data_IF_099752268640
#
_entry.id   IF_099752268640
#
_cell.length_a   1.000
_cell.length_b   1.000
_cell.length_c   1.000
_cell.angle_alpha   90.00
_cell.angle_beta   90.00
_cell.angle_gamma   90.00
#
_symmetry.space_group_name_H-M   'P 1'
#
loop_
_entity.id
_entity.type
_entity.pdbx_description
1 polymer ?
#
# COMPACT_ATOMS: atom_id res chain seq x y z
N UNK A 1 0.58 25.21 -18.90
CA UNK A 1 0.06 23.84 -19.09
C UNK A 1 -0.94 23.34 -18.81
N UNK A 2 -1.83 23.00 -20.19
CA UNK A 2 -3.13 23.03 -20.47
C UNK A 2 -3.28 21.57 -20.44
N UNK A 3 -4.01 20.82 -19.22
CA UNK A 3 -4.20 19.25 -19.42
C UNK A 3 -5.89 18.96 -19.66
N UNK A 4 -5.90 18.41 -20.96
CA UNK A 4 -7.01 18.12 -21.50
C UNK A 4 -7.10 16.05 -21.54
N UNK A 5 -8.15 15.99 -22.10
CA UNK A 5 -8.54 14.63 -22.87
C UNK A 5 -7.80 13.75 -23.82
N UNK A 6 -8.10 14.64 -24.73
CA UNK A 6 -6.74 14.57 -26.02
C UNK A 6 -6.12 15.59 -26.24
N UNK A 7 -5.24 15.25 -27.08
CA UNK A 7 -3.94 16.48 -27.96
C UNK A 7 -4.99 17.91 -27.96
N UNK A 8 -4.52 18.93 -27.99
CA UNK A 8 -5.05 20.41 -27.98
C UNK A 8 -4.68 20.55 -29.87
N UNK A 9 -5.00 21.27 -30.77
CA UNK A 9 -4.24 21.09 -31.78
C UNK A 9 -3.59 22.67 -32.11
N UNK A 10 -3.17 23.18 -33.04
CA UNK A 10 -1.83 24.14 -33.01
C UNK A 10 -3.03 25.26 -32.82
N UNK A 11 -4.03 25.30 -33.52
CA UNK A 11 -5.04 26.26 -33.56
C UNK A 11 -5.40 26.92 -32.24
N UNK A 12 -6.00 26.06 -30.93
CA UNK A 12 -5.88 26.03 -30.00
C UNK A 12 -4.78 26.36 -28.64
N UNK A 13 -3.60 26.02 -29.21
CA UNK A 13 -2.42 26.17 -28.86
C UNK A 13 -2.05 27.94 -29.43
N UNK A 14 -2.40 28.18 -30.38
CA UNK A 14 -2.02 29.86 -30.79
C UNK A 14 -2.98 30.79 -30.22
N UNK A 15 -4.61 30.53 -29.73
CA UNK A 15 -5.39 31.25 -29.29
C UNK A 15 -5.20 31.46 -27.80
N UNK A 16 -4.32 30.20 -26.73
CA UNK A 16 -4.12 30.52 -25.65
C UNK A 16 -2.51 31.45 -25.52
N UNK A 17 -1.77 31.00 -26.49
CA UNK A 17 -0.84 32.17 -26.07
C UNK A 17 -1.24 33.52 -26.76
N UNK A 18 -1.95 33.85 -27.91
CA UNK A 18 -2.07 35.36 -27.79
C UNK A 18 -2.99 35.75 -26.81
N UNK A 19 -4.05 34.99 -25.93
CA UNK A 19 -4.86 35.51 -24.81
C UNK A 19 -4.14 35.56 -23.83
N UNK A 20 -3.14 34.64 -23.52
CA UNK A 20 -1.90 34.73 -22.45
C UNK A 20 -0.61 35.33 -22.28
N UNK A 21 -0.41 35.39 -23.48
CA UNK A 21 0.44 36.78 -23.80
C UNK A 21 2.13 35.80 -23.62
N UNK A 22 1.79 34.75 -23.93
CA UNK A 22 3.33 33.87 -23.64
C UNK A 22 3.54 33.11 -25.26
N UNK A 23 5.11 33.20 -25.20
CA UNK A 23 5.25 32.31 -26.75
C UNK A 23 4.37 30.80 -27.35
N UNK A 24 4.07 30.56 -28.71
CA UNK A 24 3.07 29.78 -28.28
C UNK A 24 4.01 28.24 -27.97
N UNK A 25 5.78 28.31 -27.84
CA UNK A 25 6.32 27.27 -27.51
C UNK A 25 6.58 26.74 -25.61
N UNK A 26 5.56 27.53 -24.81
CA UNK A 26 5.49 27.81 -24.08
C UNK A 26 3.89 27.15 -23.64
N UNK A 27 3.24 26.82 -24.45
CA UNK A 27 1.86 26.92 -24.11
C UNK A 27 1.99 24.94 -24.40
N UNK A 28 2.54 24.05 -23.55
CA UNK A 28 2.91 22.72 -23.32
C UNK A 28 1.34 22.05 -23.22
N UNK A 29 1.18 21.18 -23.89
CA UNK A 29 -0.34 20.56 -23.75
C UNK A 29 -0.20 18.76 -22.71
N UNK A 30 -1.16 18.37 -22.42
CA UNK A 30 -1.08 17.25 -21.17
C UNK A 30 -2.18 15.95 -20.89
N UNK A 31 -2.63 15.53 -22.44
CA UNK A 31 -3.80 14.57 -22.66
C UNK A 31 -3.48 13.19 -21.34
N UNK A 32 -5.03 13.02 -21.60
CA UNK A 32 -4.63 11.66 -20.56
C UNK A 32 -3.88 10.61 -20.84
N UNK A 33 -3.08 10.36 -20.57
CA UNK A 33 -1.89 9.05 -21.19
C UNK A 33 -2.39 7.68 -20.22
N UNK A 34 -1.89 6.84 -20.72
CA UNK A 34 -2.01 5.34 -20.09
C UNK A 34 -1.90 5.35 -18.64
N UNK A 35 -0.58 6.01 -18.56
CA UNK A 35 0.18 5.61 -17.18
C UNK A 35 0.75 6.96 -17.11
N UNK A 36 1.05 7.21 -15.71
CA UNK A 36 2.00 8.01 -14.95
C UNK A 36 3.31 8.33 -15.13
N UNK A 37 4.30 7.24 -15.48
CA UNK A 37 5.38 6.73 -16.67
C UNK A 37 5.79 7.41 -17.56
N UNK A 38 4.39 7.76 -18.61
CA UNK A 38 4.35 8.34 -19.85
C UNK A 38 4.43 10.29 -19.40
N UNK A 39 4.23 10.42 -18.02
CA UNK A 39 3.84 12.01 -18.08
C UNK A 39 5.27 12.51 -18.77
N UNK A 40 6.55 12.07 -17.53
CA UNK A 40 8.31 12.69 -17.75
C UNK A 40 8.65 12.44 -19.44
N UNK A 41 8.42 11.74 -20.39
CA UNK A 41 8.43 11.08 -21.68
C UNK A 41 7.94 11.95 -22.07
N UNK A 42 6.41 12.34 -22.20
CA UNK A 42 5.49 13.35 -22.88
C UNK A 42 6.01 14.99 -22.81
N UNK A 43 6.33 15.31 -21.49
CA UNK A 43 6.86 16.35 -21.28
C UNK A 43 8.35 17.21 -22.11
N UNK A 44 9.23 16.03 -22.07
CA UNK A 44 10.19 15.64 -22.24
C UNK A 44 10.26 16.03 -24.33
N UNK A 45 9.17 15.59 -24.90
CA UNK A 45 9.05 15.80 -26.14
C UNK A 45 8.69 17.12 -26.46
N UNK A 46 7.96 17.34 -25.66
CA UNK A 46 7.20 18.93 -25.81
C UNK A 46 8.54 19.95 -25.73
N UNK A 47 9.47 19.69 -25.42
CA UNK A 47 10.71 20.49 -25.04
C UNK A 47 10.52 21.52 -23.77
N UNK A 48 10.57 21.02 -22.36
CA UNK A 48 9.92 21.98 -21.45
C UNK A 48 11.62 22.01 -21.01
N UNK A 49 12.55 20.59 -20.97
CA UNK A 49 14.03 21.15 -20.26
C UNK A 49 15.04 22.08 -21.12
N UNK A 50 14.19 22.32 -22.74
CA UNK A 50 15.08 23.83 -23.02
C UNK A 50 14.52 24.87 -22.24
N UNK A 51 13.11 25.36 -22.33
CA UNK A 51 12.47 25.91 -22.10
C UNK A 51 12.94 26.45 -20.54
N UNK A 52 13.35 25.28 -19.41
CA UNK A 52 13.90 25.69 -18.45
C UNK A 52 15.98 25.76 -18.24
N UNK A 53 16.10 25.52 -19.52
CA UNK A 53 17.41 25.52 -19.08
C UNK A 53 17.77 27.20 -19.62
N UNK A 54 17.39 27.76 -20.73
CA UNK A 54 17.21 29.04 -21.30
C UNK A 54 16.64 29.91 -20.14
N UNK A 55 15.13 29.58 -19.51
CA UNK A 55 14.52 30.73 -18.67
C UNK A 55 14.94 31.04 -17.42
N UNK A 56 15.72 29.70 -16.88
CA UNK A 56 16.73 29.54 -15.71
C UNK A 56 18.12 30.14 -15.78
N UNK A 57 18.64 29.79 -17.05
CA UNK A 57 20.08 30.18 -17.32
C UNK A 57 21.00 28.60 -16.97
N UNK A 58 20.26 27.83 -16.59
CA UNK A 58 20.64 26.19 -16.15
C UNK A 58 22.34 26.24 -16.74
N UNK A 59 22.89 26.57 -17.70
CA UNK A 59 23.98 25.92 -18.28
C UNK A 59 24.50 24.93 -18.70
N UNK A 60 22.88 23.95 -18.79
CA UNK A 60 23.06 22.91 -19.84
C UNK A 60 22.94 22.75 -21.18
N UNK A 61 24.30 21.65 -21.37
CA UNK A 61 24.69 21.19 -22.71
C UNK A 61 23.12 20.80 -23.22
N UNK A 62 22.75 20.81 -24.98
CA UNK A 62 21.95 20.06 -25.50
C UNK A 62 22.37 18.89 -25.41
N UNK A 63 23.58 17.84 -25.27
CA UNK A 63 24.60 16.71 -25.03
C UNK A 63 24.00 16.28 -23.48
N UNK A 64 24.17 17.48 -22.69
CA UNK A 64 23.71 17.02 -21.60
C UNK A 64 22.64 16.23 -20.87
N UNK A 65 21.46 15.98 -21.74
CA UNK A 65 20.29 15.61 -21.60
C UNK A 65 20.48 13.89 -20.93
N UNK A 66 19.92 13.74 -19.71
CA UNK A 66 20.00 11.82 -19.13
C UNK A 66 19.58 10.69 -19.79
N UNK A 67 19.98 10.65 -21.16
CA UNK A 67 19.56 9.77 -22.29
C UNK A 67 19.49 8.30 -21.29
N UNK A 68 20.08 8.00 -20.46
CA UNK A 68 19.99 7.07 -19.42
C UNK A 68 18.86 7.01 -18.90
N UNK A 69 18.85 8.15 -18.20
CA UNK A 69 17.69 8.08 -17.13
C UNK A 69 16.04 8.39 -17.78
N UNK A 70 15.98 8.89 -18.90
CA UNK A 70 14.94 8.55 -19.70
C UNK A 70 14.68 7.81 -20.79
N UNK A 71 15.62 6.70 -20.60
CA UNK A 71 15.63 5.41 -21.17
C UNK A 71 14.80 4.60 -19.96
N UNK A 72 15.34 4.50 -19.02
CA UNK A 72 14.49 3.89 -17.73
C UNK A 72 12.83 4.46 -17.79
N UNK A 73 12.32 5.55 -18.14
CA UNK A 73 11.25 6.34 -18.01
C UNK A 73 10.22 5.72 -19.04
N UNK A 74 11.04 5.57 -20.68
CA UNK A 74 10.41 5.13 -21.85
C UNK A 74 10.21 3.57 -21.50
N UNK A 75 11.35 2.93 -20.68
CA UNK A 75 11.16 1.36 -20.83
C UNK A 75 10.17 1.27 -19.66
N UNK A 76 10.17 1.91 -18.72
CA UNK A 76 9.18 1.64 -17.56
C UNK A 76 7.55 1.79 -18.33
N UNK A 77 7.04 2.70 -19.02
CA UNK A 77 6.03 2.96 -19.83
C UNK A 77 5.49 2.28 -20.82
N UNK A 78 6.80 1.52 -21.56
CA UNK A 78 5.83 0.54 -22.60
C UNK A 78 5.88 -0.62 -21.44
N UNK A 79 6.42 -1.22 -20.57
CA UNK A 79 6.30 -2.33 -19.80
C UNK A 79 4.59 -1.83 -18.45
N UNK A 80 4.37 -0.60 -18.46
CA UNK A 80 3.19 -0.44 -17.98
C UNK A 80 1.95 -0.75 -19.24
N UNK A 81 1.87 -0.94 -20.33
CA UNK A 81 1.30 -1.55 -21.27
C UNK A 81 1.31 -2.67 -22.01
N UNK A 82 2.19 -3.24 -21.53
CA UNK A 82 2.53 -4.60 -22.17
C UNK A 82 2.32 -5.43 -20.75
N UNK A 83 1.66 -6.22 -20.05
CA UNK A 83 1.27 -7.26 -19.51
C UNK A 83 1.18 -8.88 -20.15
N UNK A 84 1.89 -9.93 -19.68
CA UNK A 84 1.84 -11.14 -20.50
C UNK A 84 1.02 -11.45 -19.25
N UNK A 85 0.82 -11.23 -18.03
CA UNK A 85 -0.22 -12.64 -17.31
C UNK A 85 -0.70 -11.76 -16.31
N UNK A 86 -2.17 -12.14 -15.79
CA UNK A 86 -3.06 -11.28 -14.61
C UNK A 86 -2.88 -11.84 -13.19
N UNK A 87 -2.66 -11.10 -12.18
CA UNK A 87 -2.87 -11.67 -10.84
C UNK A 87 -3.73 -10.33 -10.16
N UNK A 88 -4.61 -11.57 -9.37
CA UNK A 88 -5.67 -10.86 -8.68
C UNK A 88 -5.70 -10.59 -7.34
N UNK A 89 -5.52 -9.31 -6.57
CA UNK A 89 -5.24 -9.51 -5.20
C UNK A 89 -7.00 -8.54 -4.54
N UNK A 90 -7.11 -9.51 -3.70
CA UNK A 90 -8.37 -8.81 -2.75
C UNK A 90 -7.76 -7.74 -1.69
N UNK A 91 -7.86 -6.92 -1.57
CA UNK A 91 -8.47 -5.72 -0.17
C UNK A 91 -9.06 -5.34 0.31
N UNK A 92 -8.74 -6.29 1.48
CA UNK A 92 -9.92 -6.16 2.48
C UNK A 92 -10.25 -4.94 3.36
N UNK A 93 -10.60 -3.67 3.10
CA UNK A 93 -10.31 -2.36 3.61
C UNK A 93 -11.68 -2.09 4.14
N UNK A 94 -11.79 -0.37 4.82
CA UNK A 94 -12.98 0.06 4.99
C UNK A 94 -13.47 0.87 3.96
N UNK A 95 -12.82 1.50 3.24
CA UNK A 95 -13.34 2.66 2.62
C UNK A 95 -12.89 2.37 1.11
N UNK A 96 -13.83 0.90 0.19
CA UNK A 96 -13.94 0.73 -1.06
C UNK A 96 -14.37 1.33 -1.99
N UNK A 97 -14.56 2.01 -1.87
CA UNK A 97 -15.63 3.54 -2.88
C UNK A 97 -14.22 4.81 -2.89
N UNK A 98 -12.96 4.46 -1.76
CA UNK A 98 -12.89 5.68 -2.28
C UNK A 98 -11.13 5.00 -2.71
N UNK A 99 -11.10 4.91 -3.84
CA UNK A 99 -9.32 4.47 -4.33
C UNK A 99 -8.31 5.40 -3.74
N UNK A 100 -8.52 6.57 -3.41
CA UNK A 100 -7.42 7.30 -2.98
C UNK A 100 -7.21 7.07 -1.59
N UNK A 101 -7.96 6.40 -0.45
CA UNK A 101 -7.61 6.02 0.62
C UNK A 101 -6.57 5.11 0.90
N UNK A 102 -6.20 4.25 -0.35
CA UNK A 102 -5.29 3.12 -0.25
C UNK A 102 -4.46 3.27 -1.52
N UNK A 103 -4.17 4.51 -2.14
CA UNK A 103 -3.25 5.27 -3.39
C UNK A 103 -2.07 4.42 -3.37
N UNK A 104 -1.19 4.89 -1.74
CA UNK A 104 -0.04 4.22 -1.71
C UNK A 104 0.27 2.66 -1.74
N UNK A 105 -0.49 1.98 -1.26
CA UNK A 105 -0.48 0.72 -1.23
C UNK A 105 -0.83 0.10 -2.58
N UNK A 106 -2.09 0.55 -3.34
CA UNK A 106 -2.30 0.23 -4.81
C UNK A 106 -1.13 0.60 -5.94
N UNK A 107 -0.39 1.53 -5.27
CA UNK A 107 1.02 1.69 -6.57
C UNK A 107 2.56 1.24 -5.77
N UNK A 108 2.20 0.81 -4.89
CA UNK A 108 3.32 -0.06 -3.79
C UNK A 108 2.98 -1.81 -4.60
N UNK A 109 1.94 -1.94 -5.31
CA UNK A 109 1.54 -3.16 -5.57
C UNK A 109 1.77 -3.38 -6.94
N UNK A 110 1.32 -2.09 -7.99
CA UNK A 110 1.30 -1.84 -9.00
C UNK A 110 3.33 -2.06 -9.59
N UNK A 111 3.76 -1.00 -8.64
CA UNK A 111 5.66 -1.64 -8.95
C UNK A 111 5.88 -2.74 -8.42
N UNK A 112 5.51 -3.92 -7.55
CA UNK A 112 5.93 -5.27 -7.53
C UNK A 112 5.30 -5.61 -8.96
N UNK A 113 3.98 -5.50 -9.61
CA UNK A 113 3.19 -6.13 -10.70
C UNK A 113 3.92 -5.91 -11.69
N UNK A 114 4.64 -4.96 -11.40
CA UNK A 114 5.48 -4.69 -12.83
C UNK A 114 6.57 -4.92 -13.02
N UNK A 115 7.49 -4.89 -12.01
CA UNK A 115 8.09 -5.93 -11.80
C UNK A 115 8.40 -7.63 -12.35
N UNK A 116 7.20 -8.23 -11.98
CA UNK A 116 7.19 -9.04 -12.32
C UNK A 116 6.11 -9.50 -13.51
N UNK A 117 6.25 -8.20 -14.42
CA UNK A 117 5.36 -8.08 -16.17
C UNK A 117 4.03 -8.97 -16.03
N UNK A 118 3.34 -8.21 -14.62
CA UNK A 118 1.84 -9.08 -14.23
C UNK A 118 0.98 -7.92 -14.39
N UNK A 119 -0.37 -7.90 -14.69
CA UNK A 119 -0.95 -6.79 -14.83
C UNK A 119 -1.77 -7.03 -13.67
N UNK A 120 -1.45 -6.24 -12.54
CA UNK A 120 -2.69 -5.89 -11.30
C UNK A 120 -4.03 -5.94 -11.42
N UNK A 121 -4.64 -6.81 -10.36
CA UNK A 121 -6.12 -6.32 -10.67
C UNK A 121 -6.73 -6.13 -9.12
N UNK A 122 -6.97 -5.14 -8.70
CA UNK A 122 -7.30 -5.21 -7.42
C UNK A 122 -8.99 -5.47 -7.06
N UNK A 123 -9.49 -6.40 -6.37
CA UNK A 123 -10.18 -6.29 -5.67
C UNK A 123 -10.25 -5.77 -4.72
N UNK A 124 -11.65 -4.68 -5.03
CA UNK A 124 -12.04 -4.33 -3.27
C UNK A 124 -12.68 -4.81 -2.59
N UNK A 125 -12.78 -5.34 -1.54
CA UNK A 125 -14.12 -5.59 -0.66
C UNK A 125 -14.00 -5.06 0.65
N UNK A 126 -15.12 -4.76 1.04
CA UNK A 126 -15.42 -4.15 2.22
C UNK A 126 -15.72 -5.06 3.46
N UNK A 127 -15.38 -4.58 4.27
CA UNK A 127 -15.01 -5.60 5.45
C UNK A 127 -16.06 -5.99 5.89
N UNK A 128 -16.80 -4.87 6.44
CA UNK A 128 -17.97 -4.69 6.98
C UNK A 128 -18.64 -6.10 6.05
N UNK A 129 -18.65 -6.07 4.90
CA UNK A 129 -19.68 -7.26 3.85
C UNK A 129 -19.06 -8.63 4.01
N UNK A 130 -18.02 -8.92 4.76
CA UNK A 130 -17.30 -10.39 4.96
C UNK A 130 -18.12 -10.58 6.31
N UNK A 131 -18.60 -9.79 7.18
CA UNK A 131 -18.92 -10.33 8.64
C UNK A 131 -20.24 -10.85 8.28
N UNK A 132 -20.17 -11.40 9.54
CA UNK A 132 -21.76 -12.55 9.99
C UNK A 132 -23.43 -11.79 9.91
N UNK A 133 -23.19 -11.22 10.54
CA UNK A 133 -24.31 -10.12 10.21
C UNK A 133 -24.94 -10.27 9.03
N UNK A 134 -24.09 -9.81 8.46
CA UNK A 134 -24.30 -9.28 6.99
C UNK A 134 -24.76 -10.42 5.87
N UNK A 135 -24.35 -11.95 6.28
CA UNK A 135 -25.18 -12.96 5.84
C UNK A 135 -26.79 -12.93 5.66
N UNK A 136 -27.64 -11.89 6.49
CA UNK A 136 -28.76 -11.78 6.88
C UNK A 136 -29.24 -10.83 6.54
N UNK A 137 -28.43 -9.69 6.51
CA UNK A 137 -29.48 -8.32 6.71
C UNK A 137 -28.64 -8.13 5.03
N UNK A 138 -27.80 -8.66 4.34
CA UNK A 138 -27.55 -7.95 3.24
C UNK A 138 -26.95 -9.41 2.22
N UNK A 139 -27.68 -10.33 2.10
CA UNK A 139 -26.90 -11.74 1.54
C UNK A 139 -26.02 -11.26 0.40
N UNK A 140 -26.82 -10.40 -0.37
CA UNK A 140 -26.22 -10.44 -2.03
C UNK A 140 -24.73 -9.83 -1.71
N UNK A 141 -24.89 -9.06 -1.41
CA UNK A 141 -23.11 -8.11 -0.60
C UNK A 141 -22.48 -8.80 -0.16
N UNK A 142 -23.09 -10.30 0.72
CA UNK A 142 -22.03 -10.96 1.75
C UNK A 142 -21.31 -12.03 0.43
N UNK A 143 -22.52 -12.99 -0.15
CA UNK A 143 -21.82 -13.45 -1.02
C UNK A 143 -20.94 -13.12 -2.47
N UNK A 144 -21.19 -11.36 -2.94
CA UNK A 144 -20.23 -11.01 -3.61
C UNK A 144 -18.76 -10.90 -2.96
N UNK A 145 -18.78 -10.28 -1.54
CA UNK A 145 -17.57 -9.92 -0.75
C UNK A 145 -16.78 -11.35 -0.81
N UNK A 146 -17.19 -12.50 -0.39
CA UNK A 146 -16.63 -13.87 -0.27
C UNK A 146 -16.53 -14.31 -1.81
N UNK A 147 -17.09 -14.23 -2.66
CA UNK A 147 -16.89 -14.52 -3.85
C UNK A 147 -15.52 -13.86 -4.40
N UNK A 148 -15.42 -12.83 -4.08
CA UNK A 148 -14.40 -11.52 -4.67
C UNK A 148 -12.97 -12.27 -3.95
N UNK A 149 -12.93 -12.38 -2.86
CA UNK A 149 -12.01 -12.50 -1.67
C UNK A 149 -11.53 -14.67 -2.04
N UNK A 150 -12.34 -14.98 -2.63
CA UNK A 150 -12.45 -16.67 -2.82
C UNK A 150 -11.56 -16.61 -3.82
N UNK A 151 -11.92 -15.74 -5.09
CA UNK A 151 -11.04 -16.13 -6.74
C UNK A 151 -10.04 -15.13 -6.38
N UNK A 152 -9.31 -14.82 -5.39
CA UNK A 152 -8.32 -13.75 -5.34
C UNK A 152 -7.00 -14.85 -5.18
N UNK A 153 -5.75 -14.43 -5.75
CA UNK A 153 -4.42 -15.36 -5.62
C UNK A 153 -4.12 -14.79 -4.42
N UNK A 154 -3.76 -12.96 -3.99
CA UNK A 154 -3.49 -13.26 -2.46
C UNK A 154 -4.81 -12.09 -1.69
N UNK A 155 -3.98 -11.95 -0.77
CA UNK A 155 -5.40 -11.26 -0.07
C UNK A 155 -4.22 -9.85 1.07
N UNK A 156 -4.69 -8.94 1.15
CA UNK A 156 -3.86 -7.82 1.68
C UNK A 156 -4.85 -7.23 2.67
N UNK A 157 -4.78 -6.50 3.90
CA UNK A 157 -5.20 -5.61 5.11
C UNK A 157 -4.39 -5.42 5.32
N UNK A 158 -4.76 -4.10 5.00
CA UNK A 158 -3.84 -2.93 5.10
C UNK A 158 -4.47 -1.98 6.20
N UNK A 159 -3.32 -0.81 6.71
CA UNK A 159 -4.03 -0.29 8.52
C UNK A 159 -5.36 0.07 8.18
N UNK A 160 -5.73 0.59 9.39
CA UNK A 160 -7.11 1.33 9.55
C UNK A 160 -6.89 1.50 11.30
N UNK A 161 -8.02 2.33 11.52
CA UNK A 161 -8.81 2.62 12.89
C UNK A 161 -9.76 2.47 13.43
N UNK A 162 -9.98 2.27 14.69
CA UNK A 162 -11.50 1.68 15.34
C UNK A 162 -11.47 0.39 15.04
N UNK A 163 -12.92 -0.01 15.42
CA UNK A 163 -13.58 -1.21 15.30
C UNK A 163 -14.25 -1.84 14.47
N UNK A 164 -14.30 -0.50 13.16
CA UNK A 164 -15.76 -0.91 12.25
C UNK A 164 -14.58 -1.99 11.45
N UNK A 165 -15.27 -3.07 10.87
CA UNK A 165 -14.53 -4.13 9.83
C UNK A 165 -13.83 -4.62 10.24
N UNK A 166 -13.57 -4.96 11.71
CA UNK A 166 -12.55 -5.46 12.00
C UNK A 166 -13.24 -7.60 12.56
N UNK A 167 -14.34 -8.12 12.03
CA UNK A 167 -14.26 -8.97 12.30
C UNK A 167 -14.72 -9.63 11.16
N UNK A 168 -14.89 -8.76 9.87
CA UNK A 168 -14.99 -9.52 8.46
C UNK A 168 -13.33 -9.21 8.02
N UNK A 169 -12.45 -8.71 8.77
CA UNK A 169 -10.96 -8.90 8.51
C UNK A 169 -10.34 -10.21 9.19
N UNK A 170 -10.56 -10.28 10.03
CA UNK A 170 -10.48 -11.72 11.10
C UNK A 170 -10.91 -12.89 10.54
N UNK A 171 -12.09 -12.56 9.64
CA UNK A 171 -12.67 -13.62 8.61
C UNK A 171 -12.11 -13.81 7.68
N UNK A 172 -11.76 -13.04 6.70
CA UNK A 172 -10.58 -13.03 5.95
C UNK A 172 -9.12 -13.69 6.25
N UNK A 173 -8.72 -13.31 7.10
CA UNK A 173 -6.93 -13.69 7.49
C UNK A 173 -7.24 -15.31 7.80
N UNK A 174 -8.82 -16.05 8.80
CA UNK A 174 -8.70 -17.05 9.01
C UNK A 174 -8.87 -18.03 7.53
N UNK A 175 -9.43 -17.33 6.83
CA UNK A 175 -9.99 -18.19 5.32
C UNK A 175 -8.45 -18.24 4.52
N UNK A 176 -8.02 -16.91 4.73
CA UNK A 176 -6.90 -17.10 3.52
C UNK A 176 -5.64 -18.38 4.57
N UNK A 177 -5.94 -18.02 6.00
CA UNK A 177 -4.65 -19.03 6.77
C UNK A 177 -4.77 -20.50 6.29
N UNK A 178 -6.68 -21.01 6.36
CA UNK A 178 -7.44 -22.23 5.94
C UNK A 178 -6.82 -22.68 4.69
N UNK A 179 -7.29 -21.73 3.70
CA UNK A 179 -6.71 -21.80 2.46
C UNK A 179 -5.24 -22.27 2.30
N UNK A 180 -4.91 -21.54 2.85
CA UNK A 180 -2.97 -21.51 2.52
C UNK A 180 -2.66 -20.22 1.02
N UNK A 181 -3.71 -19.19 1.14
CA UNK A 181 -3.71 -18.49 0.38
C UNK A 181 -2.34 -17.49 0.88
N UNK A 182 -1.68 -16.48 -0.03
CA UNK A 182 -0.72 -15.43 0.12
C UNK A 182 -1.75 -14.54 0.79
N UNK A 183 -1.05 -13.87 1.62
CA UNK A 183 -1.31 -12.85 3.11
C UNK A 183 -0.61 -11.91 3.76
N UNK A 184 -0.81 -10.84 3.28
CA UNK A 184 0.14 -9.78 3.96
C UNK A 184 -1.05 -8.69 4.71
N UNK A 185 -0.79 -8.99 6.15
CA UNK A 185 -1.27 -7.44 6.98
C UNK A 185 -0.41 -6.12 7.65
N UNK A 186 -0.81 -4.98 7.12
CA UNK A 186 0.07 -4.29 7.16
C UNK A 186 -0.35 -3.16 8.41
N UNK A 187 0.57 -2.99 9.56
CA UNK A 187 -0.51 -2.26 10.38
C UNK A 187 -1.45 -2.53 11.24
N UNK A 188 -2.61 -2.49 11.24
CA UNK A 188 -3.75 -3.02 12.18
C UNK A 188 -4.36 -4.79 11.30
N UNK A 189 -3.76 -4.76 9.94
CA UNK A 189 -3.63 -6.15 9.71
C UNK A 189 -3.02 -7.28 10.02
N UNK A 190 -1.55 -6.73 11.02
CA UNK A 190 -0.74 -7.48 12.02
C UNK A 190 -1.82 -8.00 13.00
N UNK A 191 -2.33 -6.75 13.64
CA UNK A 191 -2.93 -6.98 14.72
C UNK A 191 -3.97 -8.03 14.75
N UNK A 192 -4.71 -7.57 13.32
CA UNK A 192 -6.04 -9.01 13.27
C UNK A 192 -5.72 -9.77 12.93
N UNK A 193 -4.44 -10.59 12.60
CA UNK A 193 -3.95 -11.64 12.37
C UNK A 193 -3.34 -12.44 13.93
N UNK A 194 -3.05 -11.59 14.58
CA UNK A 194 -2.73 -12.18 15.82
C UNK A 194 -3.99 -12.69 16.51
N UNK A 195 -5.09 -11.72 16.38
CA UNK A 195 -6.11 -11.91 16.93
C UNK A 195 -6.80 -13.48 16.17
N UNK A 196 -6.56 -13.34 15.11
CA UNK A 196 -7.06 -14.38 14.46
C UNK A 196 -6.79 -16.13 15.16
N UNK A 197 -5.18 -15.57 14.92
CA UNK A 197 -4.17 -16.63 15.92
C UNK A 197 -4.54 -17.17 17.01
N UNK A 198 -4.93 -16.43 17.87
CA UNK A 198 -4.99 -16.28 19.29
C UNK A 198 -6.63 -17.00 19.56
N UNK A 199 -7.74 -16.74 18.24
CA UNK A 199 -8.66 -17.31 18.41
C UNK A 199 -8.85 -18.36 17.80
N UNK A 200 -8.38 -19.02 16.67
CA UNK A 200 -8.33 -20.20 16.30
C UNK A 200 -7.56 -21.18 16.18
N UNK A 201 -6.41 -21.14 16.75
CA UNK A 201 -5.53 -21.87 16.81
C UNK A 201 -4.90 -21.87 18.33
N UNK A 202 -4.66 -21.24 19.12
CA UNK A 202 -4.17 -21.19 20.26
C UNK A 202 -5.57 -21.76 21.33
N UNK A 203 -7.21 -21.22 20.63
CA UNK A 203 -8.18 -21.18 21.45
C UNK A 203 -8.93 -20.35 22.35
N UNK A 204 -8.21 -18.96 22.43
CA UNK A 204 -8.19 -17.92 23.40
C UNK A 204 -9.48 -16.99 22.70
N UNK A 205 -10.80 -17.52 22.76
CA UNK A 205 -11.67 -17.44 22.11
C UNK A 205 -12.30 -15.56 22.63
N UNK A 206 -11.98 -15.02 23.83
CA UNK A 206 -12.05 -13.51 23.86
C UNK A 206 -10.84 -12.92 24.03
N UNK A 207 -9.59 -13.46 23.04
CA UNK A 207 -8.32 -12.38 22.73
C UNK A 207 -9.16 -11.59 21.85
N UNK A 208 -8.55 -10.42 22.33
CA UNK A 208 -9.09 -9.04 21.23
C UNK A 208 -7.54 -8.11 21.87
N UNK A 209 -8.11 -7.10 21.09
CA UNK A 209 -7.18 -6.01 21.16
C UNK A 209 -8.43 -5.14 21.92
N UNK A 210 -7.18 -4.00 22.80
CA UNK A 210 -7.23 -3.30 23.93
C UNK A 210 -7.96 -1.32 22.99
N UNK A 211 -7.36 -1.66 22.06
CA UNK A 211 -8.27 -0.62 20.84
C UNK A 211 -9.56 -1.06 20.83
N UNK A 212 -9.89 -1.94 20.38
CA UNK A 212 -11.29 -2.60 19.79
C UNK A 212 -12.10 -3.09 21.00
N UNK A 213 -11.86 -4.09 22.07
CA UNK A 213 -12.35 -4.35 23.54
C UNK A 213 -11.72 -4.00 24.53
N UNK A 214 -11.81 -3.14 25.10
CA UNK A 214 -10.79 -2.56 26.20
C UNK A 214 -11.23 -3.72 27.65
N UNK A 215 -12.06 -4.11 27.90
CA UNK A 215 -12.84 -5.24 28.39
C UNK A 215 -12.28 -6.48 28.33
N UNK A 216 -11.45 -6.54 27.21
CA UNK A 216 -11.25 -8.25 27.17
C UNK A 216 -10.73 -9.14 27.83
N UNK A 217 -10.56 -9.77 28.48
CA UNK A 217 -10.39 -10.90 29.69
C UNK A 217 -8.92 -11.14 29.17
N UNK A 218 -8.46 -10.92 28.09
CA UNK A 218 -7.04 -11.54 27.00
C UNK A 218 -6.45 -10.34 26.00
N UNK A 219 -5.70 -9.20 26.52
CA UNK A 219 -5.37 -8.36 25.70
C UNK A 219 -4.31 -8.47 24.78
N UNK A 220 -4.24 -9.27 23.58
CA UNK A 220 -3.18 -9.63 22.81
C UNK A 220 -2.56 -8.52 22.27
N UNK A 221 -3.44 -7.55 21.84
CA UNK A 221 -3.05 -6.21 21.72
C UNK A 221 -2.94 -5.39 22.35
N UNK A 222 -1.89 -4.36 22.57
CA UNK A 222 -2.16 -3.44 23.87
C UNK A 222 -1.53 -1.80 23.62
N UNK A 223 -2.06 -1.12 23.80
CA UNK A 223 -1.42 0.22 23.95
C UNK A 223 -0.27 0.61 24.73
N UNK A 224 1.08 0.59 23.61
CA UNK A 224 2.55 0.97 24.04
C UNK A 224 3.12 1.83 23.67
N UNK A 225 2.42 3.07 24.25
CA UNK A 225 3.18 4.55 23.64
C UNK A 225 4.74 4.78 24.19
N UNK A 226 4.99 5.30 23.51
CA UNK A 226 6.49 5.78 23.39
C UNK A 226 7.07 6.76 24.32
N UNK A 227 7.94 6.69 24.94
CA UNK A 227 8.07 7.99 25.62
C UNK A 227 9.21 8.14 25.84
N UNK A 228 9.89 9.44 24.76
CA UNK A 228 10.63 10.28 24.06
C UNK A 228 11.26 11.31 24.96
N UNK A 229 12.51 11.21 25.32
CA UNK A 229 13.49 12.67 26.26
C UNK A 229 13.32 13.49 25.33
N UNK A 230 12.29 14.70 26.51
CA UNK A 230 11.45 16.20 25.98
C UNK A 230 10.05 15.72 25.50
N UNK A 231 9.11 14.75 25.49
CA UNK A 231 8.13 14.61 24.74
C UNK A 231 6.97 14.22 26.54
N UNK A 232 6.44 15.14 26.63
CA UNK A 232 5.29 14.95 27.69
C UNK A 232 4.44 13.91 27.36
N UNK A 233 4.08 12.54 28.03
CA UNK A 233 3.04 12.00 27.85
C UNK A 233 3.13 10.47 26.78
N UNK A 234 2.39 9.96 26.56
CA UNK A 234 2.67 8.77 25.90
C UNK A 234 2.16 8.94 24.17
N UNK A 235 3.45 8.74 23.61
CA UNK A 235 3.40 9.56 22.27
C UNK A 235 3.41 8.34 21.52
N UNK A 236 2.81 8.47 19.97
CA UNK A 236 2.37 7.47 18.87
C UNK A 236 3.93 7.38 18.53
N UNK A 237 4.20 5.79 17.78
CA UNK A 237 5.68 5.48 17.69
C UNK A 237 4.83 6.30 16.02
N UNK A 238 6.38 6.64 15.81
CA UNK A 238 5.25 7.45 14.07
C UNK A 238 7.38 7.92 13.73
N UNK A 239 6.95 7.68 12.03
CA UNK A 239 8.44 7.80 11.95
C UNK A 239 9.34 6.74 11.33
N UNK A 240 10.55 6.65 11.16
CA UNK A 240 11.51 6.09 11.00
C UNK A 240 12.20 5.75 11.97
N UNK A 241 11.99 4.13 11.64
CA UNK A 241 12.45 2.75 13.34
C UNK A 241 13.47 2.01 12.41
N UNK A 242 14.22 1.45 13.13
CA UNK A 242 15.32 0.04 12.92
C UNK A 242 14.50 -1.00 13.00
N UNK A 243 14.24 -1.94 12.41
CA UNK A 243 14.27 -2.88 12.94
C UNK A 243 14.89 -4.26 12.77
N UNK A 244 15.13 -5.11 13.67
CA UNK A 244 16.12 -6.10 13.83
C UNK A 244 15.78 -7.44 13.79
N UNK A 245 16.34 -8.25 12.51
CA UNK A 245 15.97 -9.67 12.36
C UNK A 245 16.39 -10.51 13.34
N UNK A 246 15.40 -11.34 13.90
CA UNK A 246 15.90 -12.09 15.13
C UNK A 246 15.87 -13.48 14.59
N UNK A 247 15.56 -13.82 13.64
CA UNK A 247 16.31 -15.11 12.74
C UNK A 247 16.77 -15.05 11.26
N UNK A 248 17.64 -15.56 10.98
CA UNK A 248 18.03 -16.27 9.80
C UNK A 248 17.17 -16.80 8.49
N UNK A 249 16.24 -17.85 9.22
CA UNK A 249 15.50 -18.06 8.36
C UNK A 249 14.07 -17.25 7.80
N UNK A 250 13.91 -16.25 7.69
CA UNK A 250 13.42 -15.74 7.27
C UNK A 250 12.62 -14.81 5.88
N UNK A 251 11.23 -15.04 4.68
CA UNK A 251 11.46 -14.97 3.69
C UNK A 251 11.76 -13.34 3.22
N UNK A 252 11.42 -12.49 4.82
CA UNK A 252 11.32 -11.22 4.43
C UNK A 252 13.13 -10.93 4.44
N UNK A 253 13.45 -11.37 5.64
CA UNK A 253 15.18 -10.74 5.27
C UNK A 253 15.58 -11.17 4.05
N UNK A 254 15.49 -12.51 3.32
CA UNK A 254 16.03 -13.09 2.11
C UNK A 254 15.54 -11.81 1.01
N UNK A 255 14.26 -11.13 1.15
CA UNK A 255 13.66 -10.17 0.14
C UNK A 255 14.72 -8.79 0.16
N UNK A 256 15.07 -8.48 1.32
CA UNK A 256 15.65 -7.29 1.93
C UNK A 256 17.23 -7.33 2.08
N UNK A 257 17.50 -8.57 1.01
CA UNK A 257 18.94 -9.26 0.64
C UNK A 257 19.69 -9.15 2.03
N UNK A 258 19.28 -10.05 2.44
CA UNK A 258 20.10 -10.58 4.28
C UNK A 258 20.48 -9.93 4.78
N UNK A 259 19.64 -8.68 4.94
CA UNK A 259 20.35 -7.19 6.08
C UNK A 259 20.02 -7.34 7.62
N UNK A 260 20.76 -7.23 8.21
CA UNK A 260 20.74 -7.38 9.39
C UNK A 260 19.17 -6.70 10.58
N UNK A 261 19.69 -5.73 10.11
CA UNK A 261 18.74 -4.31 10.15
C UNK A 261 18.13 -3.54 9.12
N UNK A 262 16.78 -3.35 9.52
CA UNK A 262 16.29 -2.44 7.82
C UNK A 262 15.50 -1.17 8.60
N UNK A 263 15.06 -0.09 8.07
CA UNK A 263 15.04 0.73 8.19
C UNK A 263 13.36 1.29 7.74
N UNK A 264 12.15 0.99 8.49
CA UNK A 264 10.80 1.35 7.98
C UNK A 264 10.32 2.49 8.41
N UNK A 265 9.48 3.02 7.92
CA UNK A 265 8.26 4.07 8.51
C UNK A 265 7.15 3.71 9.50
N UNK A 266 6.93 3.69 9.99
CA UNK A 266 5.90 3.39 11.46
C UNK A 266 4.57 4.44 11.88
N UNK A 267 3.53 4.51 12.17
CA UNK A 267 2.44 5.31 12.30
C UNK A 267 1.10 4.04 13.38
N UNK A 268 1.62 3.94 14.35
CA UNK A 268 0.99 2.85 14.96
C UNK A 268 1.04 3.54 17.27
N UNK A 269 0.11 3.02 17.54
CA UNK A 269 0.26 3.03 19.16
C UNK A 269 0.17 1.60 19.74
N UNK A 270 -0.59 0.55 18.60
CA UNK A 270 -1.10 -0.49 19.49
C UNK A 270 0.13 -1.30 18.98
N UNK A 271 0.49 -2.32 20.51
CA UNK A 271 1.85 -3.41 19.87
C UNK A 271 1.21 -4.59 20.29
N UNK A 272 1.88 -5.78 20.06
CA UNK A 272 1.60 -7.35 20.31
C UNK A 272 2.05 -6.87 22.11
N UNK A 273 0.88 -7.78 22.65
CA UNK A 273 1.78 -7.49 24.05
C UNK A 273 2.15 -9.14 24.64
N UNK A 274 4.11 -8.38 24.81
CA UNK A 274 4.77 -9.12 24.96
C UNK A 274 4.87 -10.27 25.59
N UNK A 275 3.90 -10.21 26.80
CA UNK A 275 3.07 -11.35 27.52
C UNK A 275 3.03 -12.54 27.01
N UNK A 276 2.38 -12.68 26.10
CA UNK A 276 1.71 -13.84 24.88
C UNK A 276 2.59 -14.22 23.90
N UNK A 277 3.95 -13.46 23.75
CA UNK A 277 4.73 -14.02 22.83
C UNK A 277 5.03 -15.24 22.46
N UNK A 278 5.58 -15.57 23.74
CA UNK A 278 6.12 -16.89 23.85
C UNK A 278 4.84 -18.17 23.61
N UNK A 279 3.41 -17.92 23.94
CA UNK A 279 2.30 -18.96 23.29
C UNK A 279 2.30 -18.63 21.75
N UNK A 280 2.57 -17.80 21.36
CA UNK A 280 2.04 -18.07 20.03
C UNK A 280 3.39 -18.26 19.04
N UNK A 281 4.73 -18.43 19.90
CA UNK A 281 6.02 -19.07 18.97
C UNK A 281 5.60 -20.62 19.32
N UNK A 282 5.50 -21.07 20.62
CA UNK A 282 5.02 -22.21 20.60
C UNK A 282 4.00 -22.94 19.73
N UNK A 283 2.80 -22.36 19.81
CA UNK A 283 1.39 -22.29 18.67
C UNK A 283 2.22 -22.39 17.08
N UNK A 284 3.16 -21.93 16.89
CA UNK A 284 3.82 -21.76 15.49
C UNK A 284 3.82 -20.31 14.73
N UNK A 285 3.36 -19.10 15.41
CA UNK A 285 3.54 -18.23 14.85
C UNK A 285 4.07 -17.41 15.72
N UNK A 286 5.79 -17.40 14.29
CA UNK A 286 7.31 -17.08 14.96
C UNK A 286 7.06 -15.55 14.76
N UNK A 287 7.76 -14.80 15.42
CA UNK A 287 7.95 -13.34 15.37
C UNK A 287 9.66 -13.36 14.87
N UNK A 288 9.74 -12.67 13.54
CA UNK A 288 10.96 -13.10 12.75
C UNK A 288 11.83 -11.24 13.22
N UNK A 289 11.49 -10.23 13.53
CA UNK A 289 11.82 -9.01 13.87
C UNK A 289 11.68 -8.37 15.46
N UNK A 290 12.59 -7.52 15.88
CA UNK A 290 12.12 -7.02 16.54
C UNK A 290 12.77 -5.69 16.31
N UNK A 291 12.55 -4.65 17.06
CA UNK A 291 12.81 -2.92 17.46
C UNK A 291 13.97 -3.32 18.58
N UNK A 292 14.63 -2.33 18.83
CA UNK A 292 15.99 -1.97 19.35
C UNK A 292 15.41 -1.87 21.14
N UNK A 293 14.17 -2.08 21.49
CA UNK A 293 13.78 -1.71 22.79
C UNK A 293 13.07 -2.64 23.11
#
# INVERSE_FOLDING_TARGET
>A
VCRSENEITREVRAKISNFCHVEPRQVLCMHDVPSIYHVPVFMEEQGIVELFAERLHLGLEPSARPQRLMGCWRELALKAERFSQQVSIALVGKYTKLEDAYSSVIKALQHSALACNHKLTIKYIDAEELEAQMKEAEPVKFHSAWQGLCSSDGILVPGGFGSRGIEGKIAAIEWARKSKKPFLGVCLGLQCAVIEFARNVIGWTEANSAEIDPETARPVVIEMPEHNVGQMGGTMRLGKRETIFSTQDSILRKLYQNAEIIEERHRHRYEVNPLYTADFERAGLRFVAKDST
#
